data_IF_194681965075
#
_entry.id   IF_194681965075
#
_cell.length_a   1.000
_cell.length_b   1.000
_cell.length_c   1.000
_cell.angle_alpha   90.00
_cell.angle_beta   90.00
_cell.angle_gamma   90.00
#
_symmetry.space_group_name_H-M   'P 1'
#
loop_
_entity.id
_entity.type
_entity.pdbx_description
1 polymer ?
#
# COMPACT_ATOMS: atom_id res chain seq x y z
N UNK A 1 -25.12 5.11 4.64
CA UNK A 1 -25.34 3.46 5.35
C UNK A 1 -25.55 2.50 4.26
N UNK A 2 -26.50 2.33 3.28
CA UNK A 2 -26.29 1.11 2.51
C UNK A 2 -25.72 0.40 1.69
N UNK A 3 -24.51 1.34 1.29
CA UNK A 3 -23.19 0.87 1.26
C UNK A 3 -22.07 0.41 1.46
N UNK A 4 -22.24 0.90 2.94
CA UNK A 4 -21.23 0.23 3.86
C UNK A 4 -21.95 -0.65 4.17
N UNK A 5 -22.89 -1.32 4.42
CA UNK A 5 -23.38 -2.66 4.58
C UNK A 5 -23.28 -3.71 3.65
N UNK A 6 -23.53 -3.15 2.00
CA UNK A 6 -23.18 -3.94 1.16
C UNK A 6 -21.93 -4.09 1.02
N UNK A 7 -20.78 -3.37 1.32
CA UNK A 7 -19.33 -3.48 1.12
C UNK A 7 -18.98 -4.13 2.16
N UNK A 8 -19.64 -4.83 3.22
CA UNK A 8 -19.24 -5.73 4.69
C UNK A 8 -19.44 -7.00 3.99
N UNK A 9 -21.30 -7.12 3.88
CA UNK A 9 -21.26 -8.21 2.98
C UNK A 9 -20.58 -8.98 1.85
N UNK A 10 -19.96 -7.92 1.21
CA UNK A 10 -19.19 -8.08 -0.06
C UNK A 10 -18.04 -9.03 0.30
N UNK A 11 -17.23 -8.15 1.67
CA UNK A 11 -16.02 -8.33 1.66
C UNK A 11 -16.02 -9.84 2.81
N UNK A 12 -17.00 -10.15 3.56
CA UNK A 12 -17.65 -11.46 4.28
C UNK A 12 -17.81 -12.14 3.45
N UNK A 13 -18.44 -12.20 2.15
CA UNK A 13 -18.90 -13.26 1.17
C UNK A 13 -17.89 -13.88 0.26
N UNK A 14 -17.10 -12.31 0.21
CA UNK A 14 -15.47 -12.76 -0.64
C UNK A 14 -14.43 -13.71 0.65
N UNK A 15 -14.67 -13.76 1.75
CA UNK A 15 -13.84 -14.66 2.75
C UNK A 15 -14.38 -15.73 2.89
N UNK A 16 -15.72 -16.08 2.95
CA UNK A 16 -15.88 -17.47 3.02
C UNK A 16 -16.00 -17.80 1.63
N UNK A 17 -16.75 -17.51 0.74
CA UNK A 17 -16.78 -18.28 -0.70
C UNK A 17 -15.51 -18.44 -1.87
N UNK A 18 -14.28 -17.30 -1.05
CA UNK A 18 -13.06 -17.72 -1.83
C UNK A 18 -12.13 -18.47 -1.08
N UNK A 19 -12.50 -19.32 0.40
CA UNK A 19 -12.16 -19.61 0.37
C UNK A 19 -11.02 -21.08 0.45
N UNK A 20 -12.16 -21.97 -0.87
CA UNK A 20 -11.37 -23.33 -1.60
C UNK A 20 -10.40 -22.59 -2.23
N UNK A 21 -10.61 -21.20 -3.32
CA UNK A 21 -9.31 -20.48 -3.76
C UNK A 21 -7.93 -20.10 -3.18
N UNK A 22 -8.31 -19.73 -1.41
CA UNK A 22 -6.99 -19.83 -0.93
C UNK A 22 -6.42 -21.21 -0.56
N UNK A 23 -7.02 -22.02 -0.32
CA UNK A 23 -6.54 -23.61 -0.13
C UNK A 23 -5.43 -23.91 -1.53
N UNK A 24 -6.47 -23.73 -2.52
CA UNK A 24 -5.56 -23.81 -3.98
C UNK A 24 -3.71 -22.69 -3.81
N UNK A 25 -4.33 -21.50 -3.36
CA UNK A 25 -3.10 -20.85 -3.15
C UNK A 25 -1.97 -20.95 -2.77
N UNK A 26 -2.55 -21.92 -1.72
CA UNK A 26 -1.96 -22.24 -0.56
C UNK A 26 -1.06 -23.65 -0.76
N UNK A 27 -2.03 -24.28 -1.56
CA UNK A 27 -1.08 -25.49 -2.18
C UNK A 27 -0.22 -25.25 -3.48
N UNK A 28 -0.62 -24.51 -4.72
CA UNK A 28 0.73 -23.40 -5.54
C UNK A 28 1.42 -23.02 -5.06
N UNK A 29 1.64 -22.31 -3.72
CA UNK A 29 2.35 -21.43 -3.30
C UNK A 29 3.70 -22.94 -2.37
N UNK A 30 3.54 -24.06 -2.23
CA UNK A 30 4.41 -24.89 -2.06
C UNK A 30 5.22 -25.74 -2.98
N UNK A 31 4.73 -25.46 -4.19
CA UNK A 31 5.56 -25.43 -5.67
C UNK A 31 6.19 -24.65 -6.11
N UNK A 32 5.67 -23.38 -5.93
CA UNK A 32 5.54 -21.88 -6.97
C UNK A 32 5.21 -21.14 -6.49
N UNK A 33 5.98 -20.11 -5.23
CA UNK A 33 5.86 -19.21 -4.87
C UNK A 33 5.55 -18.22 -5.16
N UNK A 34 6.05 -17.55 -6.43
CA UNK A 34 5.48 -16.29 -7.67
C UNK A 34 4.33 -16.88 -8.40
N UNK A 35 3.93 -17.97 -8.67
CA UNK A 35 2.86 -18.04 -9.56
C UNK A 35 1.74 -17.69 -8.47
N UNK A 36 1.99 -18.56 -7.07
CA UNK A 36 0.88 -18.34 -5.96
C UNK A 36 0.84 -16.61 -5.68
N UNK A 37 2.02 -15.37 -5.93
CA UNK A 37 1.81 -14.09 -5.71
C UNK A 37 1.27 -13.74 -7.18
N UNK A 38 1.68 -13.90 -8.00
CA UNK A 38 0.93 -13.72 -9.20
C UNK A 38 -0.91 -13.94 -9.23
N UNK A 39 -0.99 -14.59 -9.12
CA UNK A 39 -2.92 -15.04 -9.17
C UNK A 39 -3.36 -14.84 -7.77
N UNK A 40 -2.98 -14.78 -6.70
CA UNK A 40 -3.60 -14.08 -5.41
C UNK A 40 -3.76 -12.81 -5.76
N UNK A 41 -2.53 -11.63 -6.25
CA UNK A 41 -2.13 -10.68 -6.38
C UNK A 41 -3.51 -10.54 -7.62
N UNK A 42 -3.89 -11.07 -8.49
CA UNK A 42 -5.04 -11.27 -9.78
C UNK A 42 -6.27 -11.07 -8.71
N UNK A 43 -6.62 -11.92 -8.12
CA UNK A 43 -7.78 -12.17 -7.24
C UNK A 43 -8.07 -10.89 -6.57
N UNK A 44 -7.25 -10.75 -5.51
CA UNK A 44 -7.42 -9.34 -4.87
C UNK A 44 -7.17 -7.89 -5.70
N UNK A 45 -6.55 -7.66 -6.84
CA UNK A 45 -7.07 -6.65 -7.59
C UNK A 45 -8.62 -6.60 -8.22
N UNK A 46 -8.86 -7.95 -8.68
CA UNK A 46 -10.34 -8.14 -9.12
C UNK A 46 -11.08 -7.56 -7.72
N UNK A 47 -10.77 -8.15 -7.04
CA UNK A 47 -11.92 -7.95 -5.57
C UNK A 47 -12.01 -6.29 -5.33
N UNK A 48 -10.87 -5.81 -5.38
CA UNK A 48 -10.36 -4.42 -4.87
C UNK A 48 -11.32 -3.39 -6.01
N UNK A 49 -10.89 -3.48 -7.76
CA UNK A 49 -12.11 -3.08 -8.43
C UNK A 49 -13.18 -3.18 -8.12
N UNK A 50 -13.80 -4.38 -8.38
CA UNK A 50 -15.10 -4.00 -7.54
C UNK A 50 -15.65 -3.45 -6.60
N UNK A 51 -14.88 -3.30 -5.47
CA UNK A 51 -15.02 -2.69 -4.32
C UNK A 51 -15.23 -1.60 -4.16
N UNK A 52 -14.36 -1.12 -5.33
CA UNK A 52 -14.27 0.76 -5.64
C UNK A 52 -15.39 0.81 -6.27
N UNK A 53 -15.80 0.32 -7.35
CA UNK A 53 -16.65 0.16 -8.05
C UNK A 53 -17.99 -0.07 -7.35
N UNK A 54 -18.46 -0.80 -6.10
CA UNK A 54 -19.99 -0.58 -5.55
C UNK A 54 -19.65 0.72 -4.43
N UNK A 55 -18.48 0.61 -4.04
CA UNK A 55 -18.57 2.23 -3.12
C UNK A 55 -18.75 3.70 -3.81
N UNK A 56 -18.65 3.39 -5.74
CA UNK A 56 -18.85 4.64 -6.41
C UNK A 56 -17.54 5.55 -6.24
N UNK A 57 -16.32 4.97 -6.16
CA UNK A 57 -15.69 5.31 -6.32
C UNK A 57 -14.39 5.66 -7.81
N UNK A 58 -14.26 6.80 -8.33
CA UNK A 58 -13.51 6.81 -9.60
C UNK A 58 -12.10 7.15 -8.61
N UNK A 59 -11.31 6.61 -9.76
CA UNK A 59 -9.27 6.70 -9.63
C UNK A 59 -9.02 7.65 -11.23
N UNK A 60 -8.59 8.66 -10.62
CA UNK A 60 -7.90 9.27 -11.95
C UNK A 60 -6.15 8.78 -10.80
N UNK A 61 -5.39 8.59 -12.37
CA UNK A 61 -3.97 8.10 -12.01
C UNK A 61 -2.88 9.04 -12.83
N UNK A 62 -2.23 9.89 -12.55
CA UNK A 62 -1.03 10.68 -12.87
C UNK A 62 0.16 10.11 -12.42
N UNK A 63 1.00 10.14 -13.73
CA UNK A 63 2.64 9.59 -13.41
C UNK A 63 3.11 8.70 -13.37
N UNK A 64 1.64 7.68 -13.88
CA UNK A 64 2.13 5.99 -13.98
C UNK A 64 3.08 5.70 -14.92
N UNK A 65 3.97 6.41 -15.51
CA UNK A 65 5.12 6.56 -16.47
C UNK A 65 6.09 6.65 -15.69
N UNK A 66 6.16 7.33 -14.39
CA UNK A 66 7.55 7.31 -13.35
C UNK A 66 7.89 5.72 -12.68
N UNK A 67 6.98 4.75 -13.09
CA UNK A 67 7.21 3.66 -12.55
C UNK A 67 8.07 2.94 -12.78
N UNK A 68 8.93 2.13 -12.89
CA UNK A 68 10.04 1.87 -13.23
C UNK A 68 9.31 0.36 -13.38
N UNK A 69 9.29 -0.41 -15.00
CA UNK A 69 8.89 -1.85 -15.51
C UNK A 69 9.65 -2.76 -15.14
N UNK A 70 11.34 -2.36 -15.26
CA UNK A 70 12.26 -3.31 -15.25
C UNK A 70 12.72 -3.94 -13.86
N UNK A 71 12.26 -3.06 -12.69
CA UNK A 71 12.77 -3.23 -11.22
C UNK A 71 11.61 -3.06 -10.04
N UNK A 72 11.96 -4.00 -9.26
CA UNK A 72 10.88 -3.56 -8.06
C UNK A 72 11.62 -2.15 -7.51
N UNK A 73 10.29 -1.51 -7.01
CA UNK A 73 10.41 -0.51 -5.89
C UNK A 73 9.82 -0.53 -4.71
N UNK A 74 10.62 0.41 -3.66
CA UNK A 74 9.71 1.02 -2.73
C UNK A 74 8.44 2.18 -3.16
N UNK A 75 7.53 1.69 -2.96
CA UNK A 75 6.39 3.09 -3.19
C UNK A 75 6.13 3.91 -1.36
N UNK A 76 5.98 4.76 -1.02
CA UNK A 76 6.54 5.77 -0.03
C UNK A 76 4.84 6.46 -0.32
N UNK A 77 4.01 6.53 0.65
CA UNK A 77 2.56 6.95 0.60
C UNK A 77 2.34 7.96 1.36
N UNK A 78 1.00 9.01 1.01
CA UNK A 78 0.30 9.16 2.60
C UNK A 78 -0.67 8.27 2.88
N UNK A 79 -1.14 8.53 4.34
CA UNK A 79 -1.69 7.66 4.12
C UNK A 79 -3.14 8.05 4.90
N UNK A 80 -4.18 8.41 4.71
CA UNK A 80 -5.96 8.80 5.52
C UNK A 80 -6.90 7.90 5.42
N UNK A 81 -7.15 6.88 4.38
CA UNK A 81 -8.10 6.44 4.16
C UNK A 81 -7.84 4.52 4.63
N UNK A 82 -8.93 3.60 4.95
CA UNK A 82 -8.08 2.41 4.58
C UNK A 82 -8.21 2.21 2.89
N UNK A 83 -9.25 2.96 2.32
CA UNK A 83 -9.70 2.96 0.35
C UNK A 83 -7.66 3.48 -0.07
N UNK A 84 -6.75 3.98 0.11
CA UNK A 84 -5.63 3.85 0.00
C UNK A 84 -4.79 2.82 -0.66
N UNK A 85 -5.35 2.12 0.50
CA UNK A 85 -4.70 0.18 0.15
C UNK A 85 -5.29 -0.36 -1.49
N UNK A 86 -6.57 0.15 -1.34
CA UNK A 86 -7.49 -0.49 -2.05
C UNK A 86 -6.60 0.06 -4.13
N UNK A 87 -7.18 1.32 -3.62
CA UNK A 87 -6.30 2.52 -4.51
C UNK A 87 -5.05 1.72 -5.30
N UNK A 88 -3.76 1.74 -4.25
CA UNK A 88 -2.53 1.76 -4.16
C UNK A 88 -2.64 0.09 -5.27
N UNK A 89 -3.29 -0.99 -4.05
CA UNK A 89 -3.04 -2.46 -5.05
C UNK A 89 -3.60 -2.16 -6.62
N UNK A 90 -4.65 -1.81 -7.13
CA UNK A 90 -5.70 -1.51 -8.41
C UNK A 90 -4.79 -0.99 -9.14
N UNK A 91 -4.26 0.13 -8.77
CA UNK A 91 -3.37 0.94 -9.93
C UNK A 91 -1.64 0.65 -9.94
N UNK A 92 -1.15 -0.38 -9.20
CA UNK A 92 0.62 -0.40 -9.27
C UNK A 92 0.29 -1.76 -10.05
N UNK A 93 1.80 -1.90 -11.24
CA UNK A 93 2.01 -2.71 -11.94
C UNK A 93 2.76 -3.89 -11.05
N UNK A 94 2.81 -5.09 -11.67
CA UNK A 94 3.46 -5.88 -11.00
C UNK A 94 3.20 -7.05 -9.85
N UNK A 95 4.30 -7.84 -8.94
CA UNK A 95 3.75 -7.72 -7.22
C UNK A 95 4.22 -6.39 -6.51
N UNK A 96 3.62 -6.77 -5.83
CA UNK A 96 3.42 -5.79 -5.16
C UNK A 96 2.57 -6.22 -3.52
N UNK A 97 3.51 -6.05 -2.58
CA UNK A 97 3.28 -6.31 -0.98
C UNK A 97 3.14 -4.75 -0.11
N UNK A 98 2.66 -5.34 0.52
CA UNK A 98 2.18 -3.64 1.78
C UNK A 98 2.62 -4.36 3.07
N UNK A 99 3.14 -3.14 3.31
CA UNK A 99 3.35 -3.19 4.95
C UNK A 99 2.57 -3.13 5.77
N UNK A 100 2.04 -4.22 6.59
CA UNK A 100 0.47 -3.87 7.10
C UNK A 100 1.18 -4.02 8.82
N UNK A 101 0.27 -3.66 9.62
CA UNK A 101 -0.22 -3.49 10.94
C UNK A 101 0.31 -5.20 11.80
N UNK A 102 1.14 -5.39 12.77
CA UNK A 102 0.80 -6.92 13.18
C UNK A 102 -0.38 -7.10 14.00
N UNK A 103 -1.34 -6.48 14.13
CA UNK A 103 -2.66 -6.75 14.71
C UNK A 103 -3.40 -7.42 13.56
N UNK A 104 -3.24 -6.68 12.43
CA UNK A 104 -3.75 -7.62 11.23
C UNK A 104 -3.69 -9.22 10.91
N UNK A 105 -2.66 -9.71 11.71
CA UNK A 105 -2.53 -11.00 12.19
C UNK A 105 -3.27 -11.79 12.40
N UNK A 106 -4.21 -11.04 13.48
CA UNK A 106 -5.41 -11.68 14.15
C UNK A 106 -6.60 -12.15 13.19
N UNK A 107 -6.62 -11.89 12.52
CA UNK A 107 -8.18 -11.69 11.11
C UNK A 107 -7.81 -13.30 10.58
N UNK A 108 -8.39 -14.09 11.03
CA UNK A 108 -8.52 -15.44 10.02
C UNK A 108 -8.59 -15.21 8.76
N UNK A 109 -8.20 -16.12 8.11
CA UNK A 109 -8.41 -15.78 6.31
C UNK A 109 -7.61 -14.75 5.78
N UNK A 110 -8.22 -13.86 6.12
CA UNK A 110 -7.60 -12.21 5.76
C UNK A 110 -6.10 -12.48 5.68
N UNK A 111 -5.62 -12.74 6.89
CA UNK A 111 -4.24 -12.64 7.22
C UNK A 111 -3.62 -13.62 6.24
N UNK A 112 -3.99 -14.18 5.57
CA UNK A 112 -3.47 -15.82 4.50
C UNK A 112 -3.36 -15.20 3.18
N UNK A 113 -4.99 -14.29 3.21
CA UNK A 113 -4.66 -13.66 1.39
C UNK A 113 -3.79 -12.49 1.24
N UNK A 114 -3.50 -11.59 2.83
CA UNK A 114 -2.55 -10.62 2.58
C UNK A 114 -0.98 -11.56 2.81
N UNK A 115 -0.49 -12.90 3.48
CA UNK A 115 0.64 -13.50 3.13
C UNK A 115 1.03 -13.79 1.61
N UNK A 116 -0.45 -14.17 0.65
CA UNK A 116 -0.17 -14.56 -0.91
C UNK A 116 -0.54 -13.77 -1.37
N UNK A 117 -0.61 -12.39 -0.84
CA UNK A 117 -0.08 -11.07 -1.85
C UNK A 117 1.33 -10.35 -1.32
N UNK A 118 2.10 -10.93 -0.46
CA UNK A 118 3.48 -10.41 0.21
C UNK A 118 3.25 -9.15 1.31
N UNK A 119 1.80 -9.21 1.40
CA UNK A 119 2.08 -8.20 2.45
C UNK A 119 3.26 -8.60 3.76
N UNK A 120 3.97 -8.15 4.29
CA UNK A 120 4.64 -8.17 5.66
C UNK A 120 3.68 -7.24 6.55
N UNK A 121 3.82 -7.79 7.87
CA UNK A 121 3.25 -7.50 9.14
C UNK A 121 4.24 -7.11 10.64
N UNK A 122 4.47 -5.65 10.50
CA UNK A 122 5.26 -4.46 11.49
C UNK A 122 4.95 -4.54 12.77
N UNK A 123 5.80 -5.47 13.07
CA UNK A 123 5.41 -4.97 15.11
C UNK A 123 6.55 -3.51 15.31
N UNK A 124 5.59 -2.82 15.63
CA UNK A 124 6.10 -1.09 16.00
C UNK A 124 6.68 -0.99 17.35
N UNK A 125 6.13 -2.27 18.29
CA UNK A 125 6.54 -1.90 19.40
C UNK A 125 8.01 -2.91 19.80
N UNK A 126 8.17 -3.66 19.08
CA UNK A 126 8.92 -5.03 19.04
C UNK A 126 10.71 -3.91 17.80
N UNK A 127 11.56 -3.71 18.47
CA UNK A 127 12.72 -2.74 17.68
C UNK A 127 13.08 -4.16 17.22
N UNK A 128 13.44 -5.67 17.36
CA UNK A 128 14.05 -6.87 16.95
C UNK A 128 13.44 -7.30 15.77
N UNK A 129 11.64 -7.65 16.19
CA UNK A 129 11.11 -8.35 15.24
C UNK A 129 10.65 -7.04 14.22
N UNK A 130 10.71 -5.79 14.29
CA UNK A 130 10.65 -5.05 12.92
C UNK A 130 11.72 -4.79 12.32
N UNK A 131 12.92 -4.90 12.86
CA UNK A 131 13.91 -5.58 11.94
C UNK A 131 14.24 -6.57 11.18
N UNK A 132 13.24 -7.22 11.46
CA UNK A 132 13.37 -8.44 10.78
C UNK A 132 12.30 -8.48 9.77
N UNK A 133 10.82 -7.79 9.89
CA UNK A 133 10.39 -7.09 8.76
C UNK A 133 10.85 -6.44 8.04
N UNK A 134 11.79 -5.41 8.09
CA UNK A 134 12.17 -4.86 7.09
C UNK A 134 13.32 -5.50 6.75
N UNK A 135 14.22 -6.44 6.63
CA UNK A 135 15.28 -7.82 6.10
C UNK A 135 14.32 -8.29 5.06
N UNK A 136 13.41 -8.89 5.39
CA UNK A 136 12.20 -9.06 4.49
C UNK A 136 11.59 -8.67 3.57
N UNK A 137 11.14 -7.28 3.56
CA UNK A 137 11.29 -6.35 3.01
C UNK A 137 12.19 -6.33 1.69
N UNK A 138 13.38 -6.42 2.36
CA UNK A 138 14.83 -5.90 1.09
C UNK A 138 14.79 -7.05 0.64
N UNK A 139 14.52 -8.62 1.11
CA UNK A 139 14.73 -9.44 0.41
C UNK A 139 13.58 -9.63 -1.09
N UNK A 140 12.70 -9.24 -0.75
CA UNK A 140 11.17 -9.07 -1.36
C UNK A 140 11.43 -8.40 -2.80
N UNK A 141 12.35 -7.13 -2.36
CA UNK A 141 12.41 -6.38 -3.44
C UNK A 141 13.73 -6.73 -4.35
N UNK A 142 14.60 -7.39 -3.63
CA UNK A 142 15.89 -8.25 -4.66
C UNK A 142 15.02 -9.49 -5.66
N UNK A 143 14.20 -9.76 -4.99
CA UNK A 143 13.32 -10.49 -5.59
C UNK A 143 12.41 -10.32 -6.88
N UNK A 144 12.26 -9.15 -7.06
CA UNK A 144 11.14 -8.50 -8.26
C UNK A 144 9.89 -8.09 -7.20
N UNK A 145 9.80 -8.13 -6.21
CA UNK A 145 8.43 -7.52 -5.51
C UNK A 145 8.30 -6.26 -5.25
N UNK A 146 7.98 -5.23 -5.65
CA UNK A 146 8.04 -3.87 -4.83
C UNK A 146 7.39 -4.19 -3.28
N UNK A 147 7.28 -3.18 -2.89
CA UNK A 147 7.01 -2.69 -1.43
C UNK A 147 5.75 -1.56 -1.52
N UNK A 148 4.87 -2.03 -0.59
CA UNK A 148 4.40 -0.41 -0.34
C UNK A 148 4.53 0.08 1.12
N UNK A 149 4.61 1.15 1.69
CA UNK A 149 4.31 1.45 2.75
C UNK A 149 4.20 3.02 3.11
N UNK A 150 3.33 3.09 4.33
CA UNK A 150 2.87 4.56 4.80
C UNK A 150 3.97 4.52 6.09
N UNK A 151 5.00 5.81 5.64
CA UNK A 151 5.81 5.97 6.97
C UNK A 151 5.50 6.84 8.09
N UNK A 152 3.65 7.50 8.03
CA UNK A 152 3.04 8.07 8.92
C UNK A 152 2.85 6.64 10.53
N UNK A 153 2.81 5.64 9.43
CA UNK A 153 2.33 4.59 10.69
C UNK A 153 1.25 4.10 11.04
N UNK A 154 0.42 5.24 10.54
CA UNK A 154 -0.83 5.61 10.94
C UNK A 154 -1.93 6.59 10.28
N UNK A 155 -3.17 6.11 9.80
CA UNK A 155 -3.93 7.51 9.37
C UNK A 155 -3.81 8.40 9.83
N UNK A 156 -3.39 9.77 8.77
CA UNK A 156 -3.83 11.06 9.52
C UNK A 156 -5.34 11.11 9.32
N UNK A 157 -5.51 12.12 10.64
CA UNK A 157 -6.82 12.45 10.86
C UNK A 157 -7.07 13.97 10.82
N UNK A 158 -6.25 14.55 10.48
CA UNK A 158 -6.43 15.91 10.19
C UNK A 158 -7.12 16.61 9.06
N UNK A 159 -7.74 17.42 8.71
CA UNK A 159 -8.86 18.50 8.04
C UNK A 159 -7.73 18.44 6.69
N UNK A 160 -7.04 18.74 6.50
CA UNK A 160 -6.39 19.11 5.55
C UNK A 160 -5.62 18.29 4.68
N UNK A 161 -5.54 17.93 3.15
CA UNK A 161 -4.59 16.46 3.12
C UNK A 161 -2.89 16.57 3.18
N UNK A 162 -2.67 18.53 3.57
CA UNK A 162 -1.35 18.44 3.80
C UNK A 162 -1.05 17.89 5.11
N UNK A 163 -1.97 17.45 5.83
CA UNK A 163 -1.79 16.98 7.24
C UNK A 163 -1.37 15.88 7.73
N UNK A 164 -0.13 15.53 7.32
CA UNK A 164 0.68 14.22 6.95
C UNK A 164 1.49 14.28 8.36
N UNK A 165 1.10 13.19 8.66
CA UNK A 165 2.25 13.04 10.08
C UNK A 165 3.99 12.69 9.92
N UNK A 166 4.93 13.28 11.02
CA UNK A 166 5.73 12.93 10.64
C UNK A 166 6.27 11.30 10.26
N UNK A 167 6.98 11.27 8.79
CA UNK A 167 7.46 10.28 8.34
C UNK A 167 8.62 9.56 9.16
N UNK A 168 8.43 8.60 9.44
CA UNK A 168 9.63 7.76 10.45
C UNK A 168 11.04 7.06 9.11
N UNK A 169 12.04 7.59 9.49
CA UNK A 169 13.30 7.13 8.85
C UNK A 169 13.44 5.95 8.89
N UNK A 170 13.19 5.20 9.69
CA UNK A 170 13.35 3.87 9.14
C UNK A 170 12.47 2.97 8.54
N UNK A 171 11.36 3.40 7.54
CA UNK A 171 10.51 2.83 6.56
C UNK A 171 11.09 2.83 5.45
N UNK A 172 12.39 4.31 5.41
CA UNK A 172 12.79 3.98 4.08
C UNK A 172 14.30 2.68 4.16
N UNK A 173 14.44 2.09 5.40
CA UNK A 173 15.47 1.21 5.29
C UNK A 173 15.43 0.32 4.04
N UNK A 174 14.25 0.12 3.93
CA UNK A 174 14.55 -1.51 2.25
C UNK A 174 14.89 -0.71 1.21
N UNK A 175 14.71 0.86 0.95
CA UNK A 175 15.22 1.73 -0.09
C UNK A 175 16.50 1.37 -0.27
N UNK A 176 17.30 1.88 1.24
CA UNK A 176 18.64 2.37 1.66
C UNK A 176 19.17 0.97 1.20
N UNK A 177 18.85 0.12 1.83
CA UNK A 177 19.65 -1.49 1.88
C UNK A 177 19.71 -1.88 0.60
N UNK A 178 18.31 -2.14 -0.25
CA UNK A 178 18.48 -3.04 -1.40
C UNK A 178 19.07 -1.97 -2.44
N UNK A 179 18.84 -0.70 -2.38
CA UNK A 179 19.30 0.23 -3.34
C UNK A 179 18.32 0.20 -4.35
N UNK A 180 16.77 -0.25 -3.94
CA UNK A 180 15.51 -0.06 -5.20
C UNK A 180 15.42 1.51 -5.13
N UNK A 181 14.84 2.25 -5.71
CA UNK A 181 14.40 3.35 -6.10
C UNK A 181 13.09 3.46 -5.24
N UNK A 182 12.67 4.77 -4.37
CA UNK A 182 11.53 4.91 -3.90
C UNK A 182 10.44 6.24 -4.65
N UNK A 183 9.32 5.59 -4.54
CA UNK A 183 8.29 6.12 -5.63
C UNK A 183 7.86 7.25 -4.76
N UNK A 184 7.67 8.13 -4.66
CA UNK A 184 6.90 9.19 -4.12
C UNK A 184 5.33 8.93 -4.18
N UNK A 185 4.20 8.57 -3.36
CA UNK A 185 2.94 8.36 -4.15
C UNK A 185 2.13 9.57 -3.25
N UNK A 186 1.65 10.49 -3.81
CA UNK A 186 0.31 11.49 -3.11
C UNK A 186 -0.98 10.92 -3.93
N UNK A 187 -1.68 10.83 -2.93
CA UNK A 187 -3.07 10.20 -2.77
C UNK A 187 -4.02 11.35 -1.99
N UNK A 188 -5.29 11.68 -2.85
CA UNK A 188 -6.12 13.38 -2.38
C UNK A 188 -7.59 12.43 -2.53
N UNK A 189 -7.95 13.32 -1.61
CA UNK A 189 -9.68 12.79 -1.14
C UNK A 189 -10.21 11.41 -0.68
N UNK A 190 -8.89 10.40 -0.41
CA UNK A 190 -9.47 9.01 0.38
C UNK A 190 -10.15 9.08 1.28
N UNK A 191 -10.22 9.89 2.22
CA UNK A 191 -10.71 9.91 3.69
C UNK A 191 -12.07 10.77 2.82
N UNK A 192 -12.64 11.63 2.19
CA UNK A 192 -13.92 11.67 1.90
C UNK A 192 -15.13 10.59 1.26
N UNK A 193 -14.28 9.21 1.12
CA UNK A 193 -14.89 7.95 0.84
C UNK A 193 -16.00 7.26 2.06
N UNK A 194 -14.71 7.60 3.40
CA UNK A 194 -15.64 7.08 4.64
C UNK A 194 -15.05 7.94 5.87
N UNK A 195 -14.04 7.67 6.13
CA UNK A 195 -13.16 8.20 7.15
C UNK A 195 -13.73 9.46 7.76
N UNK A 196 -14.54 10.36 6.69
CA UNK A 196 -14.68 11.74 7.38
C UNK A 196 -16.74 11.44 7.30
N UNK A 197 -16.94 10.38 6.97
CA UNK A 197 -18.50 10.47 6.92
C UNK A 197 -18.84 9.06 7.82
N UNK A 198 -17.84 8.22 8.39
CA UNK A 198 -18.52 7.07 9.49
C UNK A 198 -19.44 7.46 9.59
N UNK A 199 -20.55 6.23 9.82
CA UNK A 199 -20.12 5.10 8.90
C UNK A 199 -21.23 4.90 7.37
N UNK A 200 -21.04 6.12 6.88
CA UNK A 200 -21.11 6.36 5.26
C UNK A 200 -20.34 6.10 4.33
N UNK A 201 -20.39 5.76 3.48
CA UNK A 201 -19.38 5.48 2.05
C UNK A 201 -20.39 6.58 1.31
N UNK A 202 -19.29 7.25 0.27
CA UNK A 202 -20.23 8.24 -0.92
C UNK A 202 -19.09 8.19 -1.49
N UNK A 203 -19.42 8.38 -3.08
CA UNK A 203 -18.95 8.34 -4.15
C UNK A 203 -18.24 9.80 -4.36
N UNK A 204 -16.86 9.60 -4.79
CA UNK A 204 -15.79 10.35 -4.65
C UNK A 204 -14.85 9.53 -6.21
N UNK A 205 -14.40 11.03 -6.27
CA UNK A 205 -13.35 11.03 -7.35
C UNK A 205 -12.14 10.98 -6.37
N UNK A 206 -10.87 10.24 -6.67
CA UNK A 206 -9.90 10.53 -6.11
C UNK A 206 -9.17 10.43 -7.14
N UNK A 207 -7.35 11.38 -6.81
CA UNK A 207 -6.53 11.40 -7.19
C UNK A 207 -5.23 10.35 -7.02
N UNK A 208 -4.80 9.96 -7.52
CA UNK A 208 -3.41 9.11 -7.17
C UNK A 208 -2.47 9.22 -7.87
N UNK A 209 -0.97 10.21 -7.47
CA UNK A 209 -0.03 10.37 -8.24
C UNK A 209 1.12 10.14 -7.96
N UNK A 210 1.94 9.09 -9.01
CA UNK A 210 2.91 8.41 -8.77
C UNK A 210 4.03 9.41 -9.07
N UNK A 211 5.33 10.37 -8.37
CA UNK A 211 6.07 11.26 -8.35
C UNK A 211 7.70 10.26 -9.51
N UNK A 212 8.24 11.17 -9.50
CA UNK A 212 10.01 10.39 -10.18
C UNK A 212 10.26 9.69 -9.04
N UNK A 213 11.31 8.70 -9.58
CA UNK A 213 11.94 7.90 -8.56
C UNK A 213 12.91 8.44 -8.04
N UNK A 214 13.26 8.50 -6.19
CA UNK A 214 14.03 8.99 -5.97
C UNK A 214 15.21 8.14 -5.44
N UNK A 215 16.09 7.91 -5.92
CA UNK A 215 17.38 7.55 -5.62
C UNK A 215 18.06 7.87 -4.47
N UNK A 216 17.95 7.07 -3.25
CA UNK A 216 18.67 7.12 -2.09
C UNK A 216 19.96 7.52 -2.06
N UNK A 217 21.17 7.31 -2.71
CA UNK A 217 22.85 7.30 -3.10
C UNK A 217 22.49 8.68 -3.90
N UNK A 218 21.80 8.86 -4.39
CA UNK A 218 22.28 9.96 -5.02
C UNK A 218 21.52 11.40 -4.50
N UNK A 219 21.21 11.54 -3.18
CA UNK A 219 20.36 12.79 -2.70
C UNK A 219 21.78 12.97 -1.63
N UNK A 220 21.69 14.37 -1.70
CA UNK A 220 23.07 14.86 -0.76
C UNK A 220 22.54 14.61 0.45
N UNK A 221 24.20 14.65 1.33
CA UNK A 221 24.14 13.60 2.54
C UNK A 221 23.43 13.82 3.35
N UNK A 222 22.54 15.57 3.55
CA UNK A 222 21.77 16.14 4.61
C UNK A 222 20.16 15.57 4.35
N UNK A 223 19.89 15.34 3.24
CA UNK A 223 18.64 15.21 2.82
C UNK A 223 18.85 13.55 2.80
N UNK A 224 19.42 12.60 2.50
CA UNK A 224 19.61 11.70 2.46
C UNK A 224 19.61 10.93 4.31
N UNK A 225 20.26 11.58 5.11
CA UNK A 225 20.20 11.91 6.14
C UNK A 225 18.84 11.91 7.09
N UNK A 226 17.75 12.62 6.03
CA UNK A 226 16.58 12.61 6.12
C UNK A 226 15.44 12.58 5.59
N UNK A 227 15.98 10.96 4.81
CA UNK A 227 15.77 10.91 3.56
C UNK A 227 13.85 10.74 4.10
N UNK A 228 13.34 10.65 5.05
CA UNK A 228 11.94 10.39 5.30
C UNK A 228 11.34 11.96 5.17
N UNK A 229 11.86 12.91 6.14
CA UNK A 229 11.52 14.18 5.93
C UNK A 229 11.77 15.12 4.66
N UNK A 230 12.42 14.45 4.06
CA UNK A 230 12.81 14.88 2.36
C UNK A 230 11.60 14.26 1.50
N UNK A 231 11.20 12.77 1.67
CA UNK A 231 10.30 12.37 0.80
C UNK A 231 8.92 12.85 1.31
N UNK A 232 8.53 13.28 2.04
CA UNK A 232 7.18 13.58 2.61
C UNK A 232 6.96 15.08 1.92
N UNK A 233 7.85 15.72 1.73
CA UNK A 233 7.99 17.70 1.36
C UNK A 233 7.38 16.84 -0.02
N UNK A 234 8.39 16.11 -1.02
CA UNK A 234 8.12 16.00 -1.92
C UNK A 234 7.06 15.44 -2.25
N UNK A 235 5.94 14.29 -1.35
CA UNK A 235 4.60 14.19 -1.56
C UNK A 235 3.77 15.22 -1.23
N UNK A 236 4.19 16.47 -0.42
CA UNK A 236 3.41 17.39 -0.21
C UNK A 236 3.10 18.12 -1.40
N UNK A 237 4.45 18.44 -2.34
CA UNK A 237 4.79 19.02 -3.47
C UNK A 237 3.47 18.37 -4.16
N UNK A 238 3.51 17.59 -4.49
CA UNK A 238 2.66 16.54 -5.44
C UNK A 238 0.95 16.73 -5.31
N UNK A 239 0.72 16.95 -3.73
CA UNK A 239 -0.76 17.24 -3.15
C UNK A 239 -0.91 18.23 -3.71
N UNK A 240 -0.23 19.70 -3.45
CA UNK A 240 -0.42 20.79 -4.23
C UNK A 240 -0.43 20.82 -5.36
N UNK A 241 0.10 20.13 -6.19
CA UNK A 241 -0.20 20.37 -7.33
C UNK A 241 -1.34 19.36 -8.25
N UNK A 242 -2.38 18.40 -7.66
CA UNK A 242 -3.36 17.84 -7.54
C UNK A 242 -4.34 18.04 -6.95
N UNK A 243 -4.29 19.01 -5.93
CA UNK A 243 -5.73 19.51 -5.29
C UNK A 243 -6.52 20.69 -6.13
#
# INVERSE_FOLDING_TARGET
MIRFIILCMILAGFLIFAYPLLIMQNSLGKKDPKARGEESTRIVRFMFRFFLKVAGVKVTVKGAENIPTDKAVLYVGNHRSYFDILVGYTTTPGLVGFIAKKEMRKFPILNRWMDNVNCLFLDRKDIKAGLKTILEGIEYVKNGISMWIFPEGTRARGKDELDMLPFKEGSLKIAEKSGCPVIPVAMVRTADIFEKHTPRVIPTEVTIYYGKPIYLKELEPEQRKHAGAYTKEVIAEMIREIM
#
